data_IF_674753209870
#
_entry.id   IF_674753209870
#
_cell.length_a   1.000
_cell.length_b   1.000
_cell.length_c   1.000
_cell.angle_alpha   90.00
_cell.angle_beta   90.00
_cell.angle_gamma   90.00
#
_symmetry.space_group_name_H-M   'P 1'
#
loop_
_entity.id
_entity.type
_entity.pdbx_description
1 polymer ?
#
# COMPACT_ATOMS: atom_id res chain seq x y z
N UNK A 1 3.63 -17.03 16.04
CA UNK A 1 4.47 -15.98 14.74
C UNK A 1 3.77 -14.38 14.81
N UNK A 2 4.05 -13.65 15.02
CA UNK A 2 3.51 -12.25 14.80
C UNK A 2 2.59 -11.99 13.32
N UNK A 3 1.61 -11.77 13.58
CA UNK A 3 0.61 -11.12 12.46
C UNK A 3 1.41 -9.76 11.70
N UNK A 4 2.01 -9.68 10.35
CA UNK A 4 2.40 -8.81 9.45
C UNK A 4 1.67 -8.33 8.81
N UNK A 5 1.66 -7.19 8.79
CA UNK A 5 0.47 -6.31 7.64
C UNK A 5 1.34 -4.45 7.39
N UNK A 6 1.04 -4.40 6.00
CA UNK A 6 1.89 -3.61 5.40
C UNK A 6 0.43 -2.32 5.06
N UNK A 7 1.47 -1.04 4.78
CA UNK A 7 0.30 0.10 4.13
C UNK A 7 1.44 0.53 3.04
N UNK A 8 0.93 0.70 1.75
CA UNK A 8 1.66 1.11 0.91
C UNK A 8 1.20 2.28 0.37
N UNK A 9 2.38 3.45 0.23
CA UNK A 9 2.01 4.50 -0.03
C UNK A 9 2.61 5.15 -1.15
N UNK A 10 1.91 5.50 -2.11
CA UNK A 10 2.55 5.78 -3.50
C UNK A 10 2.72 7.58 -4.38
N UNK A 11 3.61 7.39 -4.89
CA UNK A 11 3.90 9.18 -4.95
C UNK A 11 5.53 9.18 -5.58
N UNK A 12 5.46 10.17 -6.66
CA UNK A 12 6.87 10.39 -7.43
C UNK A 12 7.82 11.07 -6.49
N UNK A 13 7.25 11.38 -5.27
CA UNK A 13 8.42 12.15 -4.27
C UNK A 13 8.65 11.85 -2.74
N UNK A 14 8.76 10.40 -3.28
CA UNK A 14 8.88 9.94 -2.11
C UNK A 14 10.58 9.18 -2.45
N UNK A 15 11.18 9.06 -1.08
CA UNK A 15 12.26 8.28 -1.53
C UNK A 15 11.98 7.10 -0.72
N UNK A 16 12.07 5.64 -1.02
CA UNK A 16 11.24 4.41 -0.36
C UNK A 16 12.78 4.17 0.49
N UNK A 17 14.01 4.54 0.73
CA UNK A 17 14.99 3.97 1.16
C UNK A 17 14.98 4.81 2.58
N UNK A 18 14.21 6.01 3.10
CA UNK A 18 14.18 6.83 3.93
C UNK A 18 12.84 7.36 4.21
N UNK A 19 11.91 7.01 3.59
CA UNK A 19 10.44 7.40 4.32
C UNK A 19 10.26 6.03 3.80
N UNK A 20 10.01 5.61 5.08
CA UNK A 20 9.17 4.43 5.35
C UNK A 20 9.24 4.08 7.16
N UNK A 21 8.14 3.18 7.78
CA UNK A 21 8.22 4.01 9.09
C UNK A 21 7.44 1.96 9.41
N UNK A 22 8.25 1.49 10.51
CA UNK A 22 7.97 0.13 11.11
C UNK A 22 7.30 0.38 12.83
N UNK A 23 6.13 -0.38 13.04
CA UNK A 23 5.34 -0.44 14.27
C UNK A 23 5.72 -1.90 14.50
N UNK A 24 6.05 -2.43 16.08
CA UNK A 24 6.07 -3.42 16.54
C UNK A 24 5.31 -3.53 17.91
N UNK A 25 4.09 -4.60 18.20
CA UNK A 25 3.99 -4.47 18.91
C UNK A 25 4.30 -6.65 19.84
N UNK A 26 3.83 -6.93 20.86
CA UNK A 26 3.66 -7.59 21.18
C UNK A 26 3.17 -9.35 20.15
N UNK A 27 1.81 -8.57 19.01
CA UNK A 27 1.30 -9.47 18.34
C UNK A 27 1.32 -9.28 16.94
N UNK A 28 1.90 -8.03 16.39
CA UNK A 28 1.79 -7.72 15.23
C UNK A 28 3.18 -6.86 14.75
N UNK A 29 3.38 -6.97 13.91
CA UNK A 29 4.46 -5.96 12.81
C UNK A 29 3.40 -4.93 11.94
N UNK A 30 3.80 -3.83 12.25
CA UNK A 30 2.95 -3.15 10.73
C UNK A 30 3.84 -2.08 9.74
N UNK A 31 3.84 -1.79 8.80
CA UNK A 31 4.90 -1.91 7.87
C UNK A 31 4.64 -0.35 7.24
N UNK A 32 4.79 0.53 7.04
CA UNK A 32 4.45 1.33 5.93
C UNK A 32 5.44 1.77 5.06
N UNK A 33 5.10 1.27 3.75
CA UNK A 33 6.46 1.44 2.85
C UNK A 33 5.65 2.23 1.83
N UNK A 34 6.40 3.77 1.39
CA UNK A 34 6.58 3.95 -0.30
C UNK A 34 7.20 3.75 -1.50
N UNK A 35 6.43 4.17 -2.29
CA UNK A 35 6.72 3.74 -3.76
C UNK A 35 6.31 4.74 -4.51
N UNK A 36 7.73 4.90 -5.21
CA UNK A 36 7.15 5.93 -6.56
C UNK A 36 6.05 5.91 -7.73
N UNK A 37 6.01 4.46 -7.64
CA UNK A 37 5.60 4.31 -9.48
C UNK A 37 5.24 2.73 -8.97
N UNK A 38 3.85 2.20 -10.15
CA UNK A 38 3.28 1.16 -9.95
C UNK A 38 4.43 0.01 -10.12
N UNK A 39 5.34 -0.69 -10.78
CA UNK A 39 6.83 -0.95 -10.99
C UNK A 39 6.91 -1.26 -9.58
N UNK A 40 7.68 -0.01 -8.79
CA UNK A 40 7.99 -0.41 -7.61
C UNK A 40 6.86 -1.07 -6.46
N UNK A 41 5.72 -0.48 -6.32
CA UNK A 41 4.61 -0.89 -5.88
C UNK A 41 4.47 -2.48 -6.19
N UNK A 42 4.90 -2.83 -7.49
CA UNK A 42 4.60 -4.59 -7.86
C UNK A 42 5.56 -5.37 -6.83
N UNK A 43 6.86 -5.09 -7.14
CA UNK A 43 8.33 -5.16 -6.39
C UNK A 43 8.49 -5.51 -5.05
N UNK A 44 7.66 -3.98 -4.35
CA UNK A 44 7.66 -4.18 -3.04
C UNK A 44 6.34 -5.32 -2.76
N UNK A 45 5.33 -5.54 -3.40
CA UNK A 45 4.18 -6.56 -3.12
C UNK A 45 4.78 -8.05 -3.30
N UNK A 46 5.60 -8.42 -4.15
CA UNK A 46 6.76 -9.56 -4.21
C UNK A 46 6.94 -9.59 -2.90
N UNK A 47 8.17 -8.81 -2.53
CA UNK A 47 8.77 -8.73 -1.73
C UNK A 47 8.05 -9.43 0.06
N UNK A 48 6.93 -8.48 -0.21
CA UNK A 48 5.86 -8.54 1.11
C UNK A 48 5.66 -10.12 1.18
N UNK A 49 5.06 -10.78 -0.05
CA UNK A 49 4.58 -12.01 0.15
C UNK A 49 5.47 -12.79 0.38
N UNK A 50 6.88 -12.79 0.01
CA UNK A 50 8.18 -13.63 0.34
C UNK A 50 8.47 -13.70 2.21
N UNK A 51 8.27 -12.34 2.62
CA UNK A 51 8.16 -12.07 4.14
C UNK A 51 7.21 -12.70 4.96
N UNK A 52 6.01 -13.06 4.37
CA UNK A 52 4.70 -13.62 5.27
C UNK A 52 4.33 -12.15 5.72
N UNK A 53 3.73 -11.26 4.97
CA UNK A 53 2.71 -10.38 4.89
C UNK A 53 1.19 -10.72 4.75
N UNK A 54 0.35 -10.58 5.86
CA UNK A 54 -0.83 -10.96 5.41
C UNK A 54 -1.93 -10.07 5.17
N UNK A 55 -1.80 -8.92 5.25
CA UNK A 55 -2.94 -8.20 4.41
C UNK A 55 -1.61 -6.94 4.06
N UNK A 56 -1.72 -6.16 3.02
CA UNK A 56 -1.70 -5.07 2.51
C UNK A 56 -3.05 -4.42 2.28
N UNK A 57 -2.75 -2.77 2.55
CA UNK A 57 -3.65 -1.64 2.23
C UNK A 57 -2.99 -0.51 0.81
N UNK A 58 -3.66 0.04 0.44
CA UNK A 58 -3.00 0.68 -0.10
C UNK A 58 -3.69 2.19 -0.48
N UNK A 59 -2.77 3.28 -0.70
CA UNK A 59 -3.08 4.54 -0.42
C UNK A 59 -4.39 4.57 -2.06
N UNK A 60 -4.97 6.09 -2.05
CA UNK A 60 -6.32 6.21 -2.97
C UNK A 60 -5.29 6.72 -4.26
N UNK A 61 -3.96 6.55 -4.28
CA UNK A 61 -2.98 6.46 -5.58
C UNK A 61 -3.15 5.39 -6.48
N UNK A 62 -3.51 4.09 -5.99
CA UNK A 62 -3.46 3.04 -6.26
C UNK A 62 -4.83 2.58 -7.38
N UNK A 63 -6.07 2.93 -6.72
CA UNK A 63 -6.92 2.63 -7.30
C UNK A 63 -7.79 1.27 -7.43
N UNK A 64 -8.70 0.54 -7.75
CA UNK A 64 -9.42 -0.58 -8.26
C UNK A 64 -8.45 -1.31 -8.31
N UNK A 65 -8.24 -0.75 -10.09
CA UNK A 65 -7.12 -1.65 -10.99
C UNK A 65 -5.83 -2.01 -10.87
N UNK A 66 -5.12 -1.67 -10.00
CA UNK A 66 -4.09 -1.92 -9.04
C UNK A 66 -4.25 -2.69 -8.16
N UNK A 67 -5.34 -2.17 -7.32
CA UNK A 67 -5.84 -3.72 -6.18
C UNK A 67 -5.84 -4.62 -6.48
N UNK A 68 -6.81 -4.69 -7.52
CA UNK A 68 -7.26 -6.51 -8.45
C UNK A 68 -6.13 -7.23 -9.03
N UNK A 69 -4.91 -6.48 -9.72
CA UNK A 69 -3.91 -6.82 -10.32
C UNK A 69 -2.40 -7.25 -9.41
N UNK A 70 -2.53 -6.52 -8.13
CA UNK A 70 -2.43 -7.08 -6.67
C UNK A 70 -3.11 -8.45 -6.14
N UNK A 71 -3.71 -8.44 -5.82
CA UNK A 71 -4.89 -10.25 -5.67
C UNK A 71 -4.11 -10.89 -6.79
N UNK A 72 -4.30 -10.57 -7.92
CA UNK A 72 -3.98 -11.34 -8.80
C UNK A 72 -2.45 -11.62 -8.72
N UNK A 73 -1.08 -11.31 -8.57
CA UNK A 73 0.15 -11.52 -8.30
C UNK A 73 0.04 -11.91 -7.43
N UNK A 74 -0.26 -12.39 -5.95
CA UNK A 74 -0.17 -12.16 -4.63
C UNK A 74 -1.54 -13.92 -4.92
N UNK A 75 -2.05 -14.39 -5.34
CA UNK A 75 -2.93 -15.77 -5.78
C UNK A 75 -3.63 -15.58 -4.53
N UNK A 76 -4.26 -14.53 -4.57
CA UNK A 76 -5.28 -14.61 -3.13
C UNK A 76 -4.51 -14.58 -2.07
N UNK A 77 -3.69 -15.17 -1.65
CA UNK A 77 -2.23 -15.35 -0.64
C UNK A 77 -2.53 -14.27 0.66
N UNK A 78 -2.45 -13.08 -0.01
CA UNK A 78 -2.25 -11.83 0.91
C UNK A 78 -4.10 -11.24 0.82
N UNK A 79 -4.53 -10.51 1.87
CA UNK A 79 -5.61 -9.60 1.60
C UNK A 79 -5.29 -8.42 1.37
N UNK A 80 -5.95 -7.83 0.04
CA UNK A 80 -5.55 -6.14 -0.17
C UNK A 80 -6.69 -5.56 0.11
N UNK A 81 -6.72 -4.43 0.48
CA UNK A 81 -7.35 -3.17 0.92
C UNK A 81 -7.27 -2.06 -0.23
N UNK A 82 -7.86 -0.83 -0.59
CA UNK A 82 -7.63 0.39 -1.18
C UNK A 82 -8.61 1.51 -0.28
N UNK A 83 -7.65 2.53 0.08
CA UNK A 83 -8.27 3.67 0.76
C UNK A 83 -9.06 4.28 -0.48
N UNK A 84 -10.22 4.68 -0.62
CA UNK A 84 -11.36 5.22 -1.56
C UNK A 84 -12.02 6.28 -0.44
N UNK A 85 -12.10 7.62 -1.23
CA UNK A 85 -13.35 8.41 -0.46
C UNK A 85 -14.57 8.44 -1.16
N UNK A 86 -15.99 9.21 0.01
CA UNK A 86 -16.64 9.24 -1.04
C UNK A 86 -16.86 10.15 -1.86
N UNK A 87 -18.03 10.26 -2.57
CA UNK A 87 -18.26 11.39 -3.77
C UNK A 87 -17.93 12.65 -3.42
N UNK A 88 -18.67 13.18 -2.42
CA UNK A 88 -18.96 14.44 -1.96
C UNK A 88 -18.07 14.76 -1.38
N UNK A 89 -16.36 14.14 -1.33
CA UNK A 89 -15.26 14.78 -1.18
C UNK A 89 -14.43 14.90 -2.36
N UNK A 90 -14.73 14.72 -4.00
CA UNK A 90 -13.87 15.00 -4.91
C UNK A 90 -13.31 15.81 -5.23
N UNK A 91 -14.22 17.05 -5.01
CA UNK A 91 -13.63 18.34 -5.23
C UNK A 91 -12.57 19.17 -4.05
N UNK A 92 -12.87 18.14 -2.94
CA UNK A 92 -11.88 18.93 -1.37
C UNK A 92 -10.61 18.16 -2.00
N UNK A 93 -10.76 16.64 -2.44
CA UNK A 93 -9.57 16.37 -2.83
C UNK A 93 -8.57 16.73 -4.37
N UNK A 94 -9.51 16.81 -5.03
CA UNK A 94 -9.18 17.92 -6.54
C UNK A 94 -8.19 18.68 -6.06
N UNK A 95 -8.87 20.10 -5.28
CA UNK A 95 -8.08 21.13 -5.11
C UNK A 95 -6.91 20.72 -3.59
N UNK A 96 -7.04 19.79 -3.02
CA UNK A 96 -5.92 19.74 -2.04
C UNK A 96 -4.69 18.81 -3.03
N UNK A 97 -4.89 17.80 -4.00
CA UNK A 97 -3.62 17.33 -4.64
C UNK A 97 -3.38 17.97 -6.57
N UNK A 98 -4.18 19.23 -6.92
CA UNK A 98 -3.67 19.98 -7.45
C UNK A 98 -2.16 20.64 -7.25
N UNK A 99 -1.79 20.40 -8.60
CA UNK A 99 -0.05 20.95 -8.52
C UNK A 99 0.09 22.40 -8.12
#
# INVERSE_FOLDING_TARGET
MKKKFAFLLMGAHYDPQQHSARFETEKQVTYIYTVKDPQEAYAKVAELKEAGVGAIELCGAFGEGMARRIIDMTEGKIAVGFVVHLPEQDEIFARFFQK
#
